data_IF_292343486776
#
_entry.id   IF_292343486776
#
_cell.length_a   1.000
_cell.length_b   1.000
_cell.length_c   1.000
_cell.angle_alpha   90.00
_cell.angle_beta   90.00
_cell.angle_gamma   90.00
#
_symmetry.space_group_name_H-M   'P 1'
#
loop_
_entity.id
_entity.type
_entity.pdbx_description
1 polymer ?
#
# COMPACT_ATOMS: atom_id res chain seq x y z
N UNK A 1 1.12 -23.18 -4.75
CA UNK A 1 -0.13 -23.86 -4.53
C UNK A 1 -0.68 -24.83 -5.51
N UNK A 2 -1.42 -26.11 -5.38
CA UNK A 2 -2.09 -26.31 -6.70
C UNK A 2 -3.53 -26.78 -6.29
N UNK A 3 -4.47 -26.21 -6.87
CA UNK A 3 -5.90 -26.71 -6.97
C UNK A 3 -6.86 -25.10 -6.68
N UNK A 4 -6.31 -24.01 -6.84
CA UNK A 4 -7.52 -23.15 -7.54
C UNK A 4 -8.97 -23.03 -6.98
N UNK A 5 -9.40 -23.19 -5.86
CA UNK A 5 -10.27 -22.88 -5.24
C UNK A 5 -10.09 -21.15 -3.88
N UNK A 6 -10.06 -20.21 -4.36
CA UNK A 6 -10.47 -19.61 -3.13
C UNK A 6 -11.57 -19.18 -2.63
N UNK A 7 -11.92 -19.23 -1.33
CA UNK A 7 -12.99 -19.12 -0.56
C UNK A 7 -13.12 -17.39 -0.27
N UNK A 8 -14.26 -16.54 -0.43
CA UNK A 8 -14.72 -15.41 -0.27
C UNK A 8 -13.97 -14.82 1.08
N UNK A 9 -14.09 -15.47 1.82
CA UNK A 9 -13.74 -14.95 3.46
C UNK A 9 -12.03 -14.82 3.31
N UNK A 10 -11.71 -15.55 2.35
CA UNK A 10 -9.79 -15.31 2.41
C UNK A 10 -9.72 -14.03 1.06
N UNK A 11 -10.44 -13.75 0.86
CA UNK A 11 -10.13 -12.22 0.38
C UNK A 11 -10.35 -11.44 0.85
N UNK A 12 -11.97 -11.42 1.89
CA UNK A 12 -12.20 -10.25 2.18
C UNK A 12 -11.00 -9.61 3.08
N UNK A 13 -10.30 -10.78 4.26
CA UNK A 13 -9.29 -11.17 5.15
C UNK A 13 -7.95 -10.30 4.22
N UNK A 14 -7.63 -10.76 3.05
CA UNK A 14 -6.47 -10.14 2.15
C UNK A 14 -6.68 -8.65 2.13
N UNK A 15 -7.78 -8.47 1.46
CA UNK A 15 -7.85 -6.93 1.30
C UNK A 15 -7.77 -6.27 2.23
N UNK A 16 -8.60 -6.43 3.65
CA UNK A 16 -8.15 -5.67 5.16
C UNK A 16 -6.78 -5.81 5.79
N UNK A 17 -6.11 -6.75 5.32
CA UNK A 17 -4.67 -6.53 5.50
C UNK A 17 -4.02 -6.00 4.77
N UNK A 18 -4.45 -5.77 3.16
CA UNK A 18 -3.64 -5.07 2.52
C UNK A 18 -4.31 -3.48 2.78
N UNK A 19 -5.14 -2.69 2.79
CA UNK A 19 -5.81 -1.72 3.43
C UNK A 19 -4.84 -1.15 4.91
N UNK A 20 -4.63 -2.77 5.83
CA UNK A 20 -3.90 -1.89 6.57
C UNK A 20 -2.47 -1.28 7.08
N UNK A 21 -2.01 -2.19 5.91
CA UNK A 21 -0.71 -1.93 5.41
C UNK A 21 -0.32 -0.87 4.16
N UNK A 22 -1.14 -0.38 3.74
CA UNK A 22 -0.76 0.94 3.02
C UNK A 22 -0.99 2.19 3.46
N UNK A 23 -2.14 1.82 4.69
CA UNK A 23 -2.77 2.89 5.52
C UNK A 23 -1.64 3.29 6.20
N UNK A 24 -0.57 2.48 7.17
CA UNK A 24 0.68 2.06 7.66
C UNK A 24 1.72 2.94 6.73
N UNK A 25 1.85 2.80 5.47
CA UNK A 25 2.84 3.11 4.44
C UNK A 25 2.70 4.40 3.92
N UNK A 26 1.07 4.65 4.42
CA UNK A 26 0.77 6.61 4.18
C UNK A 26 1.35 7.31 5.70
N UNK A 27 1.40 6.66 6.82
CA UNK A 27 1.63 6.73 8.29
C UNK A 27 3.00 7.13 8.32
N UNK A 28 3.41 6.46 7.69
CA UNK A 28 5.39 6.23 7.81
C UNK A 28 5.81 7.45 7.04
N UNK A 29 5.01 7.83 5.86
CA UNK A 29 5.56 8.57 4.81
C UNK A 29 5.25 10.42 5.91
N UNK A 30 4.09 10.34 6.47
CA UNK A 30 3.62 11.68 6.93
C UNK A 30 4.42 11.76 8.11
N UNK A 31 5.27 10.54 8.90
CA UNK A 31 6.34 10.48 10.15
C UNK A 31 7.20 10.97 9.43
N UNK A 32 8.23 10.62 8.43
CA UNK A 32 9.22 11.14 7.59
C UNK A 32 9.03 12.73 7.46
N UNK A 33 7.63 13.24 6.52
CA UNK A 33 7.72 14.32 6.85
C UNK A 33 7.78 15.40 7.81
N UNK A 34 6.77 14.71 9.39
CA UNK A 34 7.06 15.38 10.56
C UNK A 34 8.41 15.79 10.82
N UNK A 35 9.11 14.51 10.94
CA UNK A 35 10.34 14.85 11.17
C UNK A 35 11.40 15.66 10.43
N UNK A 36 11.10 15.85 9.29
CA UNK A 36 11.70 16.86 8.35
C UNK A 36 11.65 18.26 8.42
N UNK A 37 10.44 18.38 9.09
CA UNK A 37 9.80 20.02 9.94
C UNK A 37 11.02 20.03 11.18
N UNK A 38 10.92 18.95 12.04
CA UNK A 38 12.01 19.25 13.42
C UNK A 38 13.32 19.59 13.17
N UNK A 39 14.21 19.07 11.63
CA UNK A 39 15.58 18.81 11.97
C UNK A 39 15.28 20.28 10.51
N UNK A 40 14.60 20.79 10.50
CA UNK A 40 14.98 21.64 9.95
C UNK A 40 15.42 23.31 10.82
N UNK A 41 16.24 23.66 9.99
CA UNK A 41 17.38 24.57 11.01
C UNK A 41 18.50 23.71 12.12
N UNK A 42 18.38 22.45 11.98
CA UNK A 42 19.22 21.84 12.60
C UNK A 42 20.52 21.85 11.64
N UNK A 43 22.15 22.11 12.73
CA UNK A 43 23.02 22.39 11.55
C UNK A 43 24.19 21.33 11.47
N UNK A 44 23.57 20.09 11.58
CA UNK A 44 24.30 18.99 11.40
C UNK A 44 23.35 17.62 10.87
N UNK A 45 21.82 18.12 10.34
CA UNK A 45 21.43 17.13 9.64
C UNK A 45 20.50 17.58 8.21
N UNK A 46 20.38 16.90 7.47
CA UNK A 46 20.36 17.44 5.93
C UNK A 46 18.55 17.37 5.86
N UNK A 47 18.19 18.17 5.64
CA UNK A 47 16.85 18.46 5.57
C UNK A 47 16.43 17.97 4.14
N UNK A 48 15.37 17.65 3.59
CA UNK A 48 14.55 17.05 2.21
C UNK A 48 14.42 18.47 1.55
N UNK A 49 14.48 18.52 0.36
CA UNK A 49 14.13 19.86 -0.02
C UNK A 49 12.95 19.56 -0.93
N UNK A 50 12.37 20.47 -1.60
CA UNK A 50 11.23 20.53 -1.98
C UNK A 50 10.87 19.63 -3.01
N UNK A 51 11.49 18.88 -3.91
CA UNK A 51 11.60 17.76 -4.87
C UNK A 51 11.24 16.49 -3.80
N UNK A 52 11.98 16.24 -3.14
CA UNK A 52 12.23 14.94 -2.63
C UNK A 52 10.22 15.02 -1.35
N UNK A 53 10.03 16.34 -0.91
CA UNK A 53 8.76 16.38 -0.31
C UNK A 53 7.71 16.10 -1.50
N UNK A 54 7.69 16.49 -2.90
CA UNK A 54 6.97 16.36 -4.17
C UNK A 54 7.20 14.86 -4.14
N UNK A 55 7.73 14.23 -4.27
CA UNK A 55 8.16 12.78 -4.39
C UNK A 55 7.00 11.87 -3.14
N UNK A 56 7.18 12.36 -2.16
CA UNK A 56 6.43 12.02 -0.64
C UNK A 56 4.69 12.06 -1.01
N UNK A 57 4.59 13.28 -1.41
CA UNK A 57 3.06 13.83 -1.58
C UNK A 57 2.52 13.07 -2.90
N UNK A 58 3.45 12.71 -4.20
CA UNK A 58 2.99 11.59 -5.06
C UNK A 58 3.32 10.18 -4.21
N UNK A 59 4.16 9.57 -3.58
CA UNK A 59 3.58 8.68 -2.89
C UNK A 59 2.20 8.28 -2.57
N UNK A 60 2.44 9.27 -1.51
CA UNK A 60 0.98 9.23 -0.51
C UNK A 60 0.00 9.69 -1.39
N UNK A 61 -0.32 9.97 -3.00
CA UNK A 61 -1.64 10.07 -3.34
C UNK A 61 -1.15 8.35 -4.16
N UNK A 62 -0.65 7.96 -4.64
CA UNK A 62 -0.17 6.64 -5.04
C UNK A 62 -1.01 5.33 -4.32
N UNK A 63 -0.10 5.65 -3.27
CA UNK A 63 -1.00 4.66 -1.88
C UNK A 63 -2.55 4.80 -1.27
N UNK A 64 -3.05 6.25 -1.49
CA UNK A 64 -3.96 6.45 -1.54
C UNK A 64 -5.01 5.95 -2.71
N UNK A 65 -4.59 5.66 -3.75
CA UNK A 65 -5.63 5.53 -4.94
C UNK A 65 -5.46 3.99 -4.38
N UNK A 66 -4.46 3.43 -4.35
CA UNK A 66 -4.64 1.76 -4.36
C UNK A 66 -5.81 1.47 -3.10
N UNK A 67 -5.53 2.27 -1.99
CA UNK A 67 -6.46 2.38 -1.02
C UNK A 67 -8.05 2.41 -1.36
N UNK A 68 -8.45 3.14 -2.62
CA UNK A 68 -9.36 3.09 -2.64
C UNK A 68 -10.08 2.08 -3.85
N UNK A 69 -8.97 1.77 -4.50
CA UNK A 69 -9.33 0.74 -5.44
C UNK A 69 -9.39 -0.37 -4.51
N UNK A 70 -9.00 -0.70 -3.66
CA UNK A 70 -9.81 -1.93 -2.43
C UNK A 70 -10.75 -1.77 -1.95
N UNK A 71 -11.27 -0.59 -2.01
CA UNK A 71 -12.37 -0.17 -1.42
C UNK A 71 -13.94 -0.19 -2.06
N UNK A 72 -12.94 -0.63 -3.24
CA UNK A 72 -14.32 -0.36 -4.38
C UNK A 72 -14.42 -1.96 -4.18
N UNK A 73 -13.33 -3.14 -4.57
CA UNK A 73 -13.56 -4.36 -4.36
C UNK A 73 -13.48 -4.73 -3.62
N UNK A 74 -13.51 -4.23 -2.17
CA UNK A 74 -15.00 -4.99 -1.24
C UNK A 74 -16.33 -4.52 -0.88
N UNK A 75 -16.18 -3.54 -1.76
CA UNK A 75 -18.19 -2.97 -1.70
C UNK A 75 -18.47 -4.26 -2.99
N UNK A 76 -17.74 -4.16 -3.99
CA UNK A 76 -18.32 -5.31 -5.03
C UNK A 76 -18.19 -6.72 -4.80
N UNK A 77 -17.35 -7.29 -3.63
CA UNK A 77 -17.99 -8.39 -2.82
C UNK A 77 -18.81 -8.75 -2.21
N UNK A 78 -19.70 -7.85 -1.44
CA UNK A 78 -21.02 -7.54 -0.98
C UNK A 78 -21.81 -8.13 -1.51
N UNK A 79 -21.85 -8.05 -2.41
CA UNK A 79 -22.98 -8.88 -3.63
C UNK A 79 -23.39 -10.23 -3.78
N UNK A 80 -22.28 -11.15 -3.51
CA UNK A 80 -22.01 -12.24 -3.49
C UNK A 80 -22.18 -12.93 -2.31
N UNK A 81 -22.88 -14.21 -2.19
CA UNK A 81 -23.19 -15.19 -1.50
C UNK A 81 -21.76 -15.89 -1.04
N UNK A 82 -21.37 -15.32 0.65
CA UNK A 82 -19.97 -15.63 0.84
C UNK A 82 -19.35 -16.97 0.93
N UNK A 83 -20.82 -17.82 0.67
CA UNK A 83 -20.17 -19.35 0.78
C UNK A 83 -20.06 -19.96 -0.87
N UNK A 84 -19.69 -19.07 -1.53
CA UNK A 84 -19.58 -19.42 -3.08
C UNK A 84 -18.12 -19.89 -2.80
N UNK A 85 -17.52 -20.64 -3.43
CA UNK A 85 -16.08 -20.93 -3.94
C UNK A 85 -15.96 -20.15 -5.49
N UNK A 86 -14.98 -19.28 -5.18
CA UNK A 86 -14.22 -18.59 -6.20
C UNK A 86 -13.18 -19.44 -7.22
N UNK A 87 -13.56 -19.98 -8.43
CA UNK A 87 -12.83 -21.01 -9.21
C UNK A 87 -11.66 -20.33 -9.87
N UNK A 88 -10.50 -20.45 -10.11
CA UNK A 88 -9.45 -19.76 -10.97
C UNK A 88 -9.98 -19.46 -11.92
N UNK A 89 -10.95 -19.46 -13.00
CA UNK A 89 -11.18 -19.09 -14.15
C UNK A 89 -12.35 -18.09 -13.89
N UNK A 90 -12.74 -17.84 -12.66
CA UNK A 90 -14.02 -16.33 -12.00
C UNK A 90 -12.49 -15.41 -12.76
N UNK A 91 -13.52 -14.34 -12.94
CA UNK A 91 -12.75 -12.70 -13.04
C UNK A 91 -12.22 -12.13 -11.44
N UNK A 92 -12.84 -12.59 -10.37
CA UNK A 92 -12.71 -12.33 -9.00
C UNK A 92 -11.45 -12.85 -9.09
N UNK A 93 -10.88 -13.75 -9.19
CA UNK A 93 -10.16 -14.70 -9.15
C UNK A 93 -8.40 -14.11 -9.66
N UNK A 94 -9.16 -13.79 -10.90
CA UNK A 94 -8.08 -12.99 -11.84
C UNK A 94 -7.70 -11.27 -11.25
N UNK A 95 -8.77 -10.68 -10.75
CA UNK A 95 -8.77 -9.38 -10.15
C UNK A 95 -7.89 -9.49 -8.98
N UNK A 96 -8.16 -10.56 -7.84
CA UNK A 96 -7.97 -10.35 -6.80
C UNK A 96 -6.03 -11.33 -6.93
N UNK A 97 -5.54 -12.01 -7.86
CA UNK A 97 -4.70 -12.66 -8.05
C UNK A 97 -3.50 -11.00 -8.92
N UNK A 98 -4.22 -10.15 -9.41
CA UNK A 98 -3.58 -9.24 -10.34
C UNK A 98 -3.56 -7.65 -9.38
N UNK A 99 -4.56 -7.80 -8.03
CA UNK A 99 -4.28 -7.01 -6.97
C UNK A 99 -2.77 -7.20 -6.13
N UNK A 100 -3.14 -8.74 -5.71
CA UNK A 100 -1.80 -9.55 -4.28
C UNK A 100 -0.50 -9.39 -5.27
N UNK A 101 -0.10 -9.06 -6.78
CA UNK A 101 0.79 -9.09 -7.57
C UNK A 101 1.35 -7.33 -7.45
N UNK A 102 0.14 -6.58 -7.31
CA UNK A 102 0.11 -5.12 -7.43
C UNK A 102 0.88 -4.91 -5.77
N UNK A 103 0.13 -5.72 -5.17
CA UNK A 103 0.46 -4.69 -3.46
C UNK A 103 2.01 -5.87 -2.94
N UNK A 104 2.36 -6.61 -3.49
CA UNK A 104 3.54 -6.76 -3.33
C UNK A 104 4.71 -5.84 -4.21
N UNK A 105 4.48 -5.73 -5.52
CA UNK A 105 5.25 -4.64 -5.80
C UNK A 105 5.14 -3.37 -5.00
N UNK A 106 3.85 -2.88 -4.87
CA UNK A 106 4.25 -1.55 -3.63
C UNK A 106 4.79 -1.56 -2.40
N UNK A 107 5.04 -3.00 -1.65
CA UNK A 107 5.69 -2.60 -0.51
C UNK A 107 7.22 -2.87 -0.98
N UNK A 108 7.83 -3.37 -2.14
CA UNK A 108 8.86 -3.05 -2.52
C UNK A 108 9.56 -1.70 -2.52
N UNK A 109 8.66 -1.47 -3.69
CA UNK A 109 8.66 0.36 -4.04
C UNK A 109 8.85 1.01 -2.76
N UNK A 110 7.59 0.46 -1.65
CA UNK A 110 7.42 1.68 -0.43
C UNK A 110 8.51 1.70 0.74
N UNK A 111 9.58 0.18 0.84
CA UNK A 111 10.58 -0.04 1.60
C UNK A 111 11.82 0.47 1.06
N UNK A 112 12.10 0.59 -0.05
CA UNK A 112 13.20 1.15 -1.09
C UNK A 112 13.02 2.88 -1.19
N UNK A 113 11.87 3.37 -0.92
CA UNK A 113 11.84 4.98 -1.53
C UNK A 113 12.29 5.43 0.77
N UNK A 114 11.70 4.51 1.35
CA UNK A 114 11.67 5.03 2.71
C UNK A 114 13.32 4.43 3.18
N UNK A 115 13.83 3.68 2.74
CA UNK A 115 15.05 3.41 2.83
C UNK A 115 16.02 4.43 2.32
N UNK A 116 16.27 4.75 0.93
CA UNK A 116 16.82 5.51 0.30
C UNK A 116 16.39 6.90 1.36
N UNK A 117 15.53 7.09 2.02
CA UNK A 117 15.07 8.75 2.51
C UNK A 117 15.44 8.70 4.13
N UNK A 118 15.71 6.97 4.80
CA UNK A 118 16.62 7.50 6.13
C UNK A 118 17.74 7.52 5.73
N UNK A 119 18.62 6.96 4.92
CA UNK A 119 19.84 7.52 4.62
C UNK A 119 20.10 8.79 4.22
N UNK A 120 19.09 9.70 3.36
CA UNK A 120 19.20 11.09 2.82
C UNK A 120 19.25 11.82 4.49
N UNK A 121 18.20 11.59 5.01
CA UNK A 121 17.83 12.11 6.32
C UNK A 121 19.19 11.93 7.61
N UNK A 122 20.07 10.57 7.23
CA UNK A 122 21.22 10.71 7.99
C UNK A 122 20.69 9.94 9.51
N UNK A 123 19.48 9.34 9.21
CA UNK A 123 19.33 8.21 10.24
C UNK A 123 19.77 6.56 10.30
#
# INVERSE_FOLDING_TARGET
MKGGKINMIDLDFEYKMWKNRLNLFIKEIEILKERNEEVKNEEFIAELNTVELMVLDEHIDQLTKHVNRIKVQENELQFYNKDFPITSNHQYYKEHTGLREKMNDVSKIHFNRVADLIVALGI
#
